data_IF_492068305145
#
_entry.id   IF_492068305145
#
_cell.length_a   1.000
_cell.length_b   1.000
_cell.length_c   1.000
_cell.angle_alpha   90.00
_cell.angle_beta   90.00
_cell.angle_gamma   90.00
#
_symmetry.space_group_name_H-M   'P 1'
#
loop_
_entity.id
_entity.type
_entity.pdbx_description
1 polymer ?
#
# COMPACT_ATOMS: atom_id res chain seq x y z
N UNK A 1 -22.65 2.84 19.54
CA UNK A 1 -21.58 2.60 20.14
C UNK A 1 -20.89 1.63 20.92
N UNK A 2 -19.56 0.66 20.14
CA UNK A 2 -19.56 -0.49 20.14
C UNK A 2 -18.26 -0.39 21.37
N UNK A 3 -17.68 -1.49 22.34
CA UNK A 3 -16.46 -1.18 22.50
C UNK A 3 -15.36 -2.48 22.51
N UNK A 4 -14.49 -2.32 21.55
CA UNK A 4 -13.37 -3.43 21.31
C UNK A 4 -12.28 -3.24 22.09
N UNK A 5 -12.17 -4.09 23.59
CA UNK A 5 -11.34 -3.87 24.19
C UNK A 5 -10.87 -2.08 24.58
N UNK A 6 -10.07 -1.43 25.21
CA UNK A 6 -10.03 0.05 25.40
C UNK A 6 -10.60 0.92 23.94
N UNK A 7 -10.65 0.83 22.65
CA UNK A 7 -11.26 1.84 21.54
C UNK A 7 -12.36 1.48 21.91
N UNK A 8 -13.31 2.72 21.68
CA UNK A 8 -14.65 3.06 21.41
C UNK A 8 -14.67 3.30 20.21
N UNK A 9 -15.64 2.28 18.86
CA UNK A 9 -15.75 1.85 17.80
C UNK A 9 -17.42 2.58 17.54
N UNK A 10 -17.63 3.19 16.47
CA UNK A 10 -18.75 3.71 15.89
C UNK A 10 -18.78 2.75 13.96
N UNK A 11 -19.84 2.34 13.97
CA UNK A 11 -20.03 1.80 13.09
C UNK A 11 -20.90 2.38 12.15
N UNK A 12 -20.75 3.20 11.02
CA UNK A 12 -21.41 3.41 10.03
C UNK A 12 -22.40 2.94 9.13
N UNK A 13 -23.47 2.16 9.45
CA UNK A 13 -24.59 1.13 8.11
C UNK A 13 -25.11 2.04 7.05
N UNK A 14 -24.98 3.56 7.12
CA UNK A 14 -25.82 4.18 6.06
C UNK A 14 -25.44 5.10 5.05
N UNK A 15 -25.36 5.37 4.10
CA UNK A 15 -24.62 6.26 3.20
C UNK A 15 -24.73 7.70 3.34
N UNK A 16 -25.78 7.97 3.98
CA UNK A 16 -26.05 9.39 4.57
C UNK A 16 -25.07 10.12 5.60
N UNK A 17 -25.11 8.98 6.39
CA UNK A 17 -24.19 9.22 7.60
C UNK A 17 -22.55 9.36 7.26
N UNK A 18 -22.17 8.12 6.63
CA UNK A 18 -21.22 8.05 6.25
C UNK A 18 -20.39 9.21 5.29
N UNK A 19 -21.21 10.01 3.90
CA UNK A 19 -20.98 10.72 3.92
C UNK A 19 -20.47 12.07 4.68
N UNK A 20 -21.73 11.82 5.81
CA UNK A 20 -21.98 13.52 6.40
C UNK A 20 -20.27 13.47 7.56
N UNK A 21 -20.03 11.73 7.65
CA UNK A 21 -19.00 11.71 8.90
C UNK A 21 -17.50 11.66 7.52
N UNK A 22 -17.70 11.02 6.50
CA UNK A 22 -16.89 11.69 5.38
C UNK A 22 -16.05 12.78 5.30
N UNK A 23 -17.07 13.80 5.17
CA UNK A 23 -16.92 15.24 4.99
C UNK A 23 -16.09 16.25 6.18
N UNK A 24 -16.11 15.67 7.05
CA UNK A 24 -15.73 16.33 8.40
C UNK A 24 -14.25 16.23 8.33
N UNK A 25 -13.83 17.09 8.64
CA UNK A 25 -11.69 17.03 8.98
C UNK A 25 -11.74 16.78 10.35
N UNK A 26 -12.56 16.72 11.23
CA UNK A 26 -12.67 16.08 12.80
C UNK A 26 -12.28 14.53 12.47
N UNK A 27 -13.03 13.82 11.59
CA UNK A 27 -13.13 12.09 11.35
C UNK A 27 -11.81 11.91 10.60
N UNK A 28 -11.28 12.85 10.02
CA UNK A 28 -10.18 12.57 8.99
C UNK A 28 -9.10 11.75 9.56
N UNK A 29 -8.81 11.41 10.56
CA UNK A 29 -7.54 11.13 11.19
C UNK A 29 -7.48 9.63 10.79
N UNK A 30 -6.22 8.73 10.92
CA UNK A 30 -5.94 7.21 11.45
C UNK A 30 -5.83 7.20 12.76
N UNK A 31 -6.37 5.75 12.97
CA UNK A 31 -6.18 5.43 14.76
C UNK A 31 -4.59 5.30 14.78
N UNK A 32 -4.29 5.34 15.76
CA UNK A 32 -2.21 5.46 16.16
C UNK A 32 -1.97 4.36 15.85
N UNK A 33 -2.34 2.95 15.78
CA UNK A 33 -1.71 1.87 15.25
C UNK A 33 -1.34 2.08 13.39
N UNK A 34 -2.01 3.01 12.88
CA UNK A 34 -1.97 3.45 11.20
C UNK A 34 0.04 3.60 11.44
N UNK A 35 0.32 4.31 12.58
CA UNK A 35 1.39 4.80 12.17
C UNK A 35 2.81 3.69 12.55
N UNK A 36 2.37 2.68 12.62
CA UNK A 36 3.19 1.54 12.41
C UNK A 36 3.61 1.05 11.55
N UNK A 37 2.60 1.67 10.43
CA UNK A 37 2.52 1.02 8.74
C UNK A 37 3.21 2.47 8.03
N UNK A 38 3.62 3.62 8.48
CA UNK A 38 4.39 4.04 8.02
C UNK A 38 6.11 3.97 7.27
N UNK A 39 6.15 4.10 6.07
CA UNK A 39 7.90 3.80 5.74
C UNK A 39 8.83 4.67 6.55
N UNK A 40 8.67 5.68 6.11
CA UNK A 40 9.58 6.70 7.11
C UNK A 40 9.78 6.81 8.18
N UNK A 41 11.42 6.36 8.31
CA UNK A 41 11.87 6.25 9.56
C UNK A 41 11.35 7.19 10.81
N UNK A 42 10.61 8.19 10.90
CA UNK A 42 10.51 8.90 11.78
C UNK A 42 8.64 8.73 12.39
N UNK A 43 8.13 7.74 11.21
CA UNK A 43 6.74 7.22 11.40
C UNK A 43 5.57 8.38 11.39
N UNK A 44 6.11 9.82 11.03
CA UNK A 44 5.24 10.48 10.81
C UNK A 44 4.38 11.28 9.74
N UNK A 45 5.46 10.53 8.52
CA UNK A 45 4.71 10.80 6.82
C UNK A 45 3.59 9.82 6.29
N UNK A 46 3.56 10.30 5.10
CA UNK A 46 2.86 9.13 4.17
C UNK A 46 1.49 9.22 4.20
N UNK A 47 0.82 9.33 3.28
CA UNK A 47 -0.73 9.43 2.72
C UNK A 47 -1.94 8.78 3.09
N UNK A 48 -0.96 7.22 3.94
CA UNK A 48 -2.12 6.53 4.23
C UNK A 48 -2.10 6.51 5.37
N UNK A 49 -1.26 6.68 6.52
CA UNK A 49 -0.99 6.24 7.70
C UNK A 49 -0.20 7.45 8.73
N UNK A 50 -0.67 8.77 7.97
CA UNK A 50 -0.18 9.88 8.85
C UNK A 50 -1.32 11.11 9.20
N UNK A 51 -1.16 11.44 10.28
CA UNK A 51 -2.49 12.49 10.17
C UNK A 51 -1.66 13.94 10.48
N UNK A 52 -2.89 15.07 10.38
CA UNK A 52 -2.20 16.33 11.14
C UNK A 52 -1.72 17.56 10.13
N UNK A 53 -1.04 18.01 10.28
CA UNK A 53 0.32 18.63 9.31
C UNK A 53 0.85 17.90 8.86
N UNK A 54 1.60 16.73 9.14
CA UNK A 54 2.07 15.91 7.79
C UNK A 54 1.36 15.32 7.03
N UNK A 55 0.20 15.13 7.41
CA UNK A 55 -0.55 14.33 6.36
C UNK A 55 -1.41 15.24 5.53
N UNK A 56 -1.63 16.25 6.03
CA UNK A 56 -1.78 17.58 4.87
C UNK A 56 -0.72 18.03 4.18
N UNK A 57 0.37 18.09 4.48
CA UNK A 57 1.68 18.24 3.63
C UNK A 57 1.98 17.88 2.00
N UNK A 58 1.90 15.93 2.73
CA UNK A 58 2.04 15.31 2.05
C UNK A 58 1.42 14.71 0.79
N UNK A 59 -0.08 14.93 1.40
CA UNK A 59 -1.20 14.99 0.55
C UNK A 59 -1.50 15.78 -0.54
N UNK A 60 -0.44 17.32 -0.02
CA UNK A 60 -0.66 18.12 -0.87
C UNK A 60 0.25 17.65 -2.09
N UNK A 61 1.67 18.02 -1.42
CA UNK A 61 2.66 17.24 -2.28
C UNK A 61 2.36 16.21 -3.20
N UNK A 62 1.47 15.28 -2.72
CA UNK A 62 1.53 14.09 -3.88
C UNK A 62 0.72 14.31 -5.00
N UNK A 63 -0.74 14.92 -4.77
CA UNK A 63 -1.55 15.72 -5.74
C UNK A 63 -1.12 16.17 -6.63
N UNK A 64 -0.70 17.61 -6.08
CA UNK A 64 0.33 18.71 -7.09
C UNK A 64 1.05 17.82 -7.86
N UNK A 65 2.45 16.85 -7.29
CA UNK A 65 2.75 16.24 -8.08
C UNK A 65 2.10 14.86 -9.54
N UNK A 66 1.21 14.84 -8.55
CA UNK A 66 0.54 13.49 -9.70
C UNK A 66 -0.26 15.02 -10.87
N UNK A 67 -0.55 15.55 -10.39
CA UNK A 67 -1.17 16.51 -11.64
C UNK A 67 -0.07 17.17 -12.57
N UNK A 68 0.87 17.18 -12.38
CA UNK A 68 2.08 17.86 -13.06
C UNK A 68 2.72 16.60 -13.82
N UNK A 69 2.60 15.53 -13.43
CA UNK A 69 3.01 14.20 -13.79
C UNK A 69 2.47 14.02 -14.91
N UNK A 70 1.23 14.23 -14.69
CA UNK A 70 0.39 13.63 -16.34
C UNK A 70 -1.15 13.03 -16.02
N UNK A 71 -1.33 13.21 -14.58
CA UNK A 71 -2.75 12.61 -14.50
C UNK A 71 -3.46 13.49 -15.02
N UNK A 72 -4.69 13.17 -15.63
CA UNK A 72 -5.63 14.33 -16.44
C UNK A 72 -5.16 14.73 -17.75
N UNK A 73 -4.10 13.88 -18.45
CA UNK A 73 -2.91 14.60 -19.69
C UNK A 73 -2.82 13.47 -20.68
N UNK A 74 -2.26 13.88 -21.74
CA UNK A 74 -2.04 12.89 -23.05
C UNK A 74 -0.94 11.45 -22.45
N UNK A 75 0.10 11.83 -21.40
CA UNK A 75 1.19 11.33 -21.21
C UNK A 75 0.73 10.35 -20.53
N UNK A 76 -0.25 10.72 -19.31
CA UNK A 76 -0.66 9.19 -18.78
C UNK A 76 -1.78 8.19 -19.87
N UNK A 77 -2.60 8.82 -20.63
CA UNK A 77 -2.99 7.97 -21.82
C UNK A 77 -1.97 7.34 -22.30
N UNK A 78 -1.20 7.76 -22.99
CA UNK A 78 -0.34 6.91 -23.82
C UNK A 78 0.67 6.05 -23.20
N UNK A 79 0.76 6.04 -21.83
CA UNK A 79 1.77 4.93 -21.04
C UNK A 79 0.22 4.37 -21.07
N UNK A 80 -1.01 4.49 -20.18
CA UNK A 80 -2.06 3.02 -20.46
C UNK A 80 -2.21 2.81 -22.15
N UNK A 81 -1.96 3.09 -23.10
CA UNK A 81 -2.05 2.77 -24.93
C UNK A 81 -1.05 1.69 -24.77
N UNK A 82 0.43 1.84 -24.27
CA UNK A 82 1.55 1.49 -24.08
C UNK A 82 1.79 -0.25 -23.17
N UNK A 83 0.86 -0.03 -22.09
CA UNK A 83 0.77 -1.04 -21.63
C UNK A 83 -0.37 -2.06 -21.86
N UNK A 84 -1.52 -1.66 -22.34
CA UNK A 84 -2.86 -2.30 -23.14
C UNK A 84 -2.23 -2.98 -24.05
N UNK A 85 -1.30 -2.15 -24.90
CA UNK A 85 -1.03 -3.11 -26.16
C UNK A 85 -0.19 -4.54 -25.94
N UNK A 86 0.66 -3.68 -24.87
CA UNK A 86 1.49 -5.21 -24.34
C UNK A 86 1.16 -6.28 -23.53
N UNK A 87 -0.15 -5.99 -22.70
CA UNK A 87 -0.70 -6.97 -22.63
C UNK A 87 -1.42 -7.55 -23.01
N UNK A 88 -2.47 -7.24 -24.39
CA UNK A 88 -3.17 -7.58 -25.30
C UNK A 88 -2.29 -8.95 -25.98
N UNK A 89 -0.89 -8.38 -26.48
CA UNK A 89 0.46 -9.32 -26.93
C UNK A 89 0.75 -10.55 -25.83
N UNK A 90 0.44 -10.48 -24.65
CA UNK A 90 0.50 -11.21 -23.66
C UNK A 90 0.06 -12.48 -23.53
N UNK A 91 -1.30 -11.26 -23.89
CA UNK A 91 -2.73 -12.80 -23.40
C UNK A 91 -3.04 -13.34 -24.80
N UNK A 92 -2.61 -13.07 -26.44
CA UNK A 92 -2.51 -13.65 -27.50
C UNK A 92 -1.77 -15.25 -27.46
N UNK A 93 -0.71 -15.34 -26.39
CA UNK A 93 0.37 -16.91 -25.92
C UNK A 93 -0.27 -17.52 -25.55
N UNK A 94 -1.35 -17.11 -25.10
CA UNK A 94 -2.18 -18.29 -24.18
C UNK A 94 -3.50 -18.91 -26.05
N UNK A 95 -3.58 -18.79 -26.84
CA UNK A 95 -3.59 -19.42 -27.75
C UNK A 95 -5.45 -19.48 -28.07
N UNK A 96 -6.12 -18.95 -27.15
CA UNK A 96 -7.64 -18.84 -26.31
C UNK A 96 -7.69 -20.07 -25.38
N UNK A 97 -6.94 -20.19 -24.77
CA UNK A 97 -7.26 -21.12 -23.65
C UNK A 97 -7.97 -20.35 -22.55
N UNK A 98 -8.36 -21.27 -21.57
CA UNK A 98 -9.16 -20.76 -19.85
C UNK A 98 -7.56 -20.54 -19.14
N UNK A 99 -7.63 -19.11 -19.15
CA UNK A 99 -5.97 -19.23 -17.96
C UNK A 99 -6.57 -18.26 -16.79
N UNK A 100 -5.96 -18.40 -16.16
CA UNK A 100 -5.97 -17.87 -14.51
C UNK A 100 -5.71 -16.35 -14.81
N UNK A 101 -6.13 -15.62 -14.03
CA UNK A 101 -5.58 -13.86 -14.46
C UNK A 101 -3.91 -13.63 -14.31
N UNK A 102 -2.88 -13.53 -15.29
CA UNK A 102 -1.95 -13.91 -15.36
C UNK A 102 -0.89 -12.33 -14.69
N UNK A 103 0.10 -12.96 -13.93
CA UNK A 103 0.86 -11.47 -13.57
C UNK A 103 1.16 -10.65 -14.51
N UNK A 104 1.06 -10.92 -15.35
CA UNK A 104 1.40 -9.45 -16.47
C UNK A 104 0.24 -8.49 -16.15
N UNK A 105 -0.94 -8.55 -15.94
CA UNK A 105 -1.92 -7.71 -15.36
C UNK A 105 -1.47 -6.67 -14.04
N UNK A 106 -0.76 -7.10 -13.12
CA UNK A 106 -0.29 -6.50 -12.05
C UNK A 106 0.68 -5.65 -12.39
N UNK A 107 1.60 -6.03 -13.61
CA UNK A 107 2.94 -5.65 -13.82
C UNK A 107 2.56 -4.36 -14.60
N UNK A 108 1.71 -4.46 -15.75
CA UNK A 108 0.83 -3.40 -16.11
C UNK A 108 0.40 -1.98 -15.42
N UNK A 109 0.12 -2.63 -14.38
CA UNK A 109 -0.54 -1.39 -13.93
C UNK A 109 0.06 -0.84 -13.21
N UNK A 110 1.47 -1.29 -12.47
CA UNK A 110 2.55 -1.02 -12.11
C UNK A 110 3.03 0.02 -12.64
N UNK A 111 3.72 -0.66 -14.01
CA UNK A 111 4.60 0.27 -14.92
C UNK A 111 3.61 1.21 -15.04
N UNK A 112 2.15 1.62 -15.83
CA UNK A 112 2.12 2.74 -15.79
C UNK A 112 2.02 3.85 -14.36
N UNK A 113 2.22 3.41 -12.78
CA UNK A 113 2.77 4.52 -12.34
C UNK A 113 4.00 4.62 -11.92
N UNK A 114 4.93 3.42 -12.35
CA UNK A 114 6.16 3.97 -12.62
C UNK A 114 6.96 4.62 -13.87
N UNK A 115 6.08 4.62 -14.57
CA UNK A 115 6.17 5.48 -15.69
C UNK A 115 6.26 7.09 -15.35
N UNK A 116 4.95 7.06 -14.61
CA UNK A 116 5.02 8.48 -14.27
C UNK A 116 5.76 8.71 -13.01
N UNK A 117 6.15 8.02 -11.84
CA UNK A 117 7.12 8.47 -11.25
C UNK A 117 8.23 8.31 -11.23
N UNK A 118 8.67 7.68 -11.54
CA UNK A 118 10.18 7.24 -11.55
C UNK A 118 10.72 6.60 -13.21
N UNK A 119 9.74 7.39 -14.25
CA UNK A 119 10.48 7.23 -15.84
C UNK A 119 10.76 5.72 -16.42
N UNK A 120 10.58 4.58 -15.27
CA UNK A 120 11.04 3.40 -15.35
C UNK A 120 10.10 2.48 -15.99
N UNK A 121 10.24 1.12 -17.26
CA UNK A 121 9.53 0.61 -17.67
C UNK A 121 10.25 -0.96 -17.41
N UNK A 122 9.31 -1.51 -16.62
CA UNK A 122 9.59 -3.09 -16.65
C UNK A 122 9.28 -3.84 -17.59
N UNK A 123 10.03 -5.44 -18.30
CA UNK A 123 9.37 -6.38 -18.41
C UNK A 123 8.31 -7.29 -17.77
N UNK A 124 6.83 -7.40 -18.33
CA UNK A 124 6.02 -8.12 -18.01
C UNK A 124 6.54 -8.98 -17.30
N UNK A 125 7.55 -9.83 -17.50
CA UNK A 125 7.88 -10.85 -16.74
C UNK A 125 9.20 -10.93 -15.88
N UNK A 126 9.11 -9.74 -15.47
CA UNK A 126 10.67 -8.86 -14.27
C UNK A 126 10.41 -9.44 -13.11
N UNK A 127 11.85 -10.21 -12.64
CA UNK A 127 11.81 -10.79 -11.21
C UNK A 127 12.24 -9.75 -10.42
N UNK A 128 12.62 -8.73 -10.71
CA UNK A 128 12.02 -7.20 -9.54
C UNK A 128 10.96 -6.98 -9.38
N UNK A 129 9.53 -6.91 -10.45
CA UNK A 129 8.78 -6.35 -10.18
C UNK A 129 8.19 -7.88 -9.31
N UNK A 130 8.16 -9.43 -9.63
CA UNK A 130 8.20 -10.37 -9.08
C UNK A 130 8.32 -10.22 -7.36
N UNK A 131 9.61 -9.74 -7.25
CA UNK A 131 9.78 -9.58 -5.99
C UNK A 131 9.29 -8.46 -5.37
N UNK A 132 8.72 -7.32 -5.75
CA UNK A 132 7.95 -6.85 -5.01
C UNK A 132 6.59 -7.80 -4.53
N UNK A 133 5.62 -8.09 -5.46
CA UNK A 133 4.77 -9.18 -5.03
C UNK A 133 4.67 -9.97 -4.23
N UNK A 134 6.17 -10.63 -4.77
CA UNK A 134 6.14 -11.72 -3.76
C UNK A 134 6.27 -11.45 -1.79
N UNK A 135 7.24 -10.40 -1.59
CA UNK A 135 7.21 -9.40 -0.48
C UNK A 135 6.18 -9.08 0.09
N UNK A 136 4.91 -8.35 -0.99
CA UNK A 136 3.32 -8.04 -0.65
C UNK A 136 3.09 -9.33 -0.05
N UNK A 137 2.70 -10.23 -0.81
CA UNK A 137 2.06 -11.62 -0.56
C UNK A 137 2.30 -12.30 0.42
N UNK A 138 3.84 -12.25 0.92
CA UNK A 138 4.20 -12.47 2.47
C UNK A 138 3.48 -11.79 3.35
N UNK A 139 3.56 -10.29 3.40
CA UNK A 139 3.42 -9.36 4.36
C UNK A 139 1.35 -9.92 4.69
N UNK A 140 0.75 -9.98 2.98
CA UNK A 140 -0.91 -10.06 3.41
C UNK A 140 -0.84 -11.39 3.98
N UNK A 141 -0.44 -12.52 3.58
CA UNK A 141 -0.85 -14.03 4.44
C UNK A 141 0.03 -13.82 5.94
N UNK A 142 1.24 -13.25 6.24
CA UNK A 142 1.72 -13.51 7.72
C UNK A 142 0.45 -12.51 8.38
N UNK A 143 0.22 -11.16 7.91
CA UNK A 143 -0.76 -10.09 8.35
C UNK A 143 -2.09 -10.87 8.88
N UNK A 144 -2.44 -10.70 10.12
CA UNK A 144 -3.86 -11.10 10.57
C UNK A 144 -4.31 -10.64 11.83
N UNK A 145 -5.60 -10.78 12.12
CA UNK A 145 -6.47 -10.23 13.33
C UNK A 145 -5.57 -10.05 14.30
N UNK A 146 -4.61 -11.05 14.61
CA UNK A 146 -3.95 -11.10 16.01
C UNK A 146 -2.64 -10.60 15.72
N UNK A 147 -1.98 -9.86 15.11
CA UNK A 147 -1.08 -8.74 14.99
C UNK A 147 -1.82 -7.55 15.11
N UNK A 148 -3.08 -7.00 15.22
CA UNK A 148 -3.05 -5.89 15.68
C UNK A 148 -3.91 -5.82 17.27
N UNK A 149 -3.64 -7.33 17.83
CA UNK A 149 -4.31 -7.22 19.23
C UNK A 149 -3.75 -6.15 20.12
N UNK A 150 -2.11 -6.32 19.99
CA UNK A 150 -1.31 -5.59 21.14
C UNK A 150 -2.05 -4.00 21.06
N UNK A 151 -2.50 -3.46 19.62
CA UNK A 151 -2.54 -2.02 19.37
C UNK A 151 -4.45 -1.64 20.19
N UNK A 152 -5.29 -2.84 20.51
CA UNK A 152 -6.49 -2.80 21.34
C UNK A 152 -6.51 -2.99 22.90
N UNK A 153 -5.09 -3.59 23.27
CA UNK A 153 -4.88 -4.38 24.40
C UNK A 153 -3.34 -3.50 25.05
N UNK A 154 -3.42 -2.32 25.45
CA UNK A 154 -1.84 -1.68 25.67
C UNK A 154 -1.45 -2.32 26.96
N UNK A 155 -1.99 -3.23 27.66
CA UNK A 155 -1.26 -4.45 28.66
C UNK A 155 -0.30 -5.39 27.69
N UNK A 156 -0.32 -6.06 26.80
CA UNK A 156 0.16 -6.59 25.82
C UNK A 156 1.29 -5.59 25.28
N UNK A 157 1.58 -4.60 25.43
CA UNK A 157 2.89 -4.18 25.21
C UNK A 157 4.11 -4.05 25.95
N UNK A 158 3.68 -4.21 27.68
CA UNK A 158 5.09 -4.94 28.39
C UNK A 158 5.33 -6.11 28.25
N UNK A 159 5.17 -6.84 27.11
CA UNK A 159 5.47 -8.74 26.83
C UNK A 159 7.14 -8.26 26.03
N UNK A 160 8.09 -9.26 26.43
CA UNK A 160 9.11 -9.10 25.94
C UNK A 160 9.14 -9.16 24.26
N UNK A 161 9.61 -8.40 23.42
CA UNK A 161 9.57 -8.19 22.01
C UNK A 161 10.09 -9.63 21.63
N UNK A 162 10.55 -10.63 22.04
CA UNK A 162 10.68 -12.23 21.32
C UNK A 162 9.41 -13.06 21.53
N UNK A 163 8.39 -12.47 22.60
CA UNK A 163 7.22 -12.91 22.76
C UNK A 163 6.01 -12.40 21.79
N UNK A 164 6.06 -11.21 21.85
CA UNK A 164 5.68 -10.39 20.98
C UNK A 164 5.86 -10.52 19.17
N UNK A 165 6.67 -10.96 18.56
CA UNK A 165 7.14 -11.36 17.61
C UNK A 165 6.88 -12.79 17.39
N UNK A 166 7.07 -13.43 18.24
CA UNK A 166 6.39 -15.16 18.16
C UNK A 166 4.30 -15.05 18.53
N UNK A 167 4.28 -14.06 19.02
CA UNK A 167 2.62 -14.65 19.28
C UNK A 167 1.50 -13.58 18.49
N UNK A 168 2.30 -12.15 18.16
CA UNK A 168 1.69 -11.09 17.30
C UNK A 168 2.15 -11.21 15.75
N UNK A 169 3.10 -11.49 15.94
CA UNK A 169 4.25 -11.00 14.43
C UNK A 169 4.23 -9.24 14.32
N UNK A 170 4.83 -8.79 15.60
CA UNK A 170 5.08 -7.06 15.92
C UNK A 170 5.92 -6.69 14.92
N UNK A 171 7.20 -7.77 14.85
CA UNK A 171 8.26 -7.48 13.77
C UNK A 171 7.64 -7.18 12.08
N UNK A 172 6.35 -7.66 11.27
CA UNK A 172 6.05 -8.06 10.41
C UNK A 172 6.36 -7.06 9.53
N UNK A 173 5.69 -6.16 9.45
CA UNK A 173 5.96 -4.93 9.14
C UNK A 173 7.44 -4.34 8.89
N UNK A 174 7.86 -4.68 9.90
CA UNK A 174 9.56 -3.83 9.76
C UNK A 174 10.28 -4.68 8.82
N UNK A 175 9.90 -6.13 9.19
CA UNK A 175 10.60 -6.72 8.06
C UNK A 175 9.97 -6.99 6.50
N UNK A 176 8.96 -6.14 6.33
CA UNK A 176 8.50 -6.19 5.18
C UNK A 176 9.11 -4.67 4.58
N UNK A 177 9.02 -3.88 5.34
CA UNK A 177 9.89 -2.45 5.04
C UNK A 177 11.10 -2.71 4.94
N UNK A 178 11.76 -3.13 5.42
CA UNK A 178 13.78 -3.53 5.38
C UNK A 178 13.49 -4.30 3.65
N UNK A 179 13.08 -5.70 3.41
CA UNK A 179 12.96 -6.07 2.20
C UNK A 179 12.91 -5.40 1.24
N UNK A 180 11.26 -3.98 1.55
CA UNK A 180 11.14 -3.40 0.31
C UNK A 180 12.17 -2.28 -0.12
N UNK A 181 13.32 -1.87 1.02
CA UNK A 181 14.21 -1.07 0.84
C UNK A 181 15.16 -1.89 0.42
N UNK A 182 15.39 -3.44 0.44
CA UNK A 182 16.45 -4.22 -0.42
C UNK A 182 16.34 -4.08 -2.02
N UNK A 183 14.69 -4.22 -2.13
CA UNK A 183 14.50 -4.68 -3.35
C UNK A 183 14.37 -3.34 -4.36
N UNK A 184 14.35 -2.32 -3.48
CA UNK A 184 14.75 -0.89 -4.24
C UNK A 184 15.66 -0.57 -4.75
N UNK A 185 16.84 -0.86 -3.29
CA UNK A 185 18.43 -0.34 -3.81
C UNK A 185 19.08 -1.87 -5.06
N UNK A 186 18.43 -2.47 -5.02
CA UNK A 186 18.60 -3.63 -5.72
C UNK A 186 18.46 -2.77 -7.45
N UNK A 187 17.15 -2.49 -7.56
CA UNK A 187 16.37 -2.04 -8.69
C UNK A 187 17.09 -0.26 -8.92
N UNK A 188 18.13 0.24 -7.78
CA UNK A 188 18.66 1.41 -8.60
C UNK A 188 20.42 1.23 -8.62
N UNK A 189 20.17 0.26 -8.65
CA UNK A 189 22.43 -0.19 -8.47
C UNK A 189 22.39 -0.64 -10.29
N UNK A 190 21.67 -0.78 -10.57
CA UNK A 190 21.57 -1.14 -12.11
C UNK A 190 21.63 0.29 -13.01
#
# INVERSE_FOLDING_TARGET
>A
MHRTGMIRSVFLFDSDTAKEALARLEFADRPDFFTSFTLDDQKLGGVVSSNGVHWQHDRRFVLRNLRNLGIGKDHLEEAINIEGKALVEDLKKYGGEAINYPDSFRTVALNIIWQMVASTRYDLRSKEIESIFRTNNELREKFNPVTLLPSFIPALDNLPKSVKNFLFGDDIFDRFVEEMKNVVNFMTTI
#
